data_IF_333880507360
#
_entry.id   IF_333880507360
#
_cell.length_a   1.000
_cell.length_b   1.000
_cell.length_c   1.000
_cell.angle_alpha   90.00
_cell.angle_beta   90.00
_cell.angle_gamma   90.00
#
_symmetry.space_group_name_H-M   'P 1'
#
loop_
_entity.id
_entity.type
_entity.pdbx_description
1 polymer ?
#
# COMPACT_ATOMS: atom_id res chain seq x y z
N UNK A 1 -4.83 -45.71 39.30
CA UNK A 1 -3.83 -45.08 38.42
C UNK A 1 -4.79 -43.70 38.21
N UNK A 2 -3.72 -42.66 38.62
CA UNK A 2 -4.19 -41.42 38.03
C UNK A 2 -3.33 -40.99 36.40
N UNK A 3 -4.74 -41.39 35.43
CA UNK A 3 -3.65 -41.15 34.23
C UNK A 3 -3.84 -39.43 34.36
N UNK A 4 -2.59 -38.67 34.22
CA UNK A 4 -2.11 -37.17 33.76
C UNK A 4 -2.83 -37.24 32.79
N UNK A 5 -3.98 -36.29 32.56
CA UNK A 5 -3.74 -35.82 31.21
C UNK A 5 -3.41 -34.69 31.06
N UNK A 6 -2.31 -34.61 30.03
CA UNK A 6 -1.13 -33.64 30.09
C UNK A 6 -2.30 -33.50 28.34
N UNK A 7 -2.89 -31.92 29.32
CA UNK A 7 -3.59 -30.77 28.19
C UNK A 7 -1.83 -30.37 28.15
N UNK A 8 -1.81 -30.48 26.27
CA UNK A 8 -1.20 -30.15 25.34
C UNK A 8 -2.02 -28.64 25.14
N UNK A 9 -1.19 -27.75 25.88
CA UNK A 9 -2.01 -26.05 25.74
C UNK A 9 -1.40 -25.79 23.65
N UNK A 10 -2.49 -26.17 22.83
CA UNK A 10 -2.08 -25.83 21.75
C UNK A 10 -1.93 -23.96 21.71
N UNK A 11 -0.24 -23.67 21.49
CA UNK A 11 -0.30 -22.16 20.92
C UNK A 11 -1.03 -21.89 19.98
N UNK A 12 -1.78 -20.46 20.27
CA UNK A 12 -2.79 -19.97 19.52
C UNK A 12 -2.48 -19.73 17.84
N UNK A 13 -3.06 -20.81 17.16
CA UNK A 13 -3.21 -20.58 15.52
C UNK A 13 -2.93 -18.99 15.62
N UNK A 14 -1.93 -18.81 15.00
CA UNK A 14 -2.03 -16.73 14.12
C UNK A 14 -2.89 -17.08 12.65
N UNK A 15 -3.80 -16.34 13.09
CA UNK A 15 -4.94 -15.95 12.31
C UNK A 15 -4.42 -15.40 11.46
N UNK A 16 -3.52 -15.48 10.71
CA UNK A 16 -3.10 -14.84 9.54
C UNK A 16 -3.81 -14.27 8.60
N UNK A 17 -4.05 -13.16 8.32
CA UNK A 17 -5.32 -12.24 7.38
C UNK A 17 -4.89 -12.95 5.69
N UNK A 18 -5.68 -13.32 5.19
CA UNK A 18 -6.27 -13.55 3.98
C UNK A 18 -5.46 -12.93 3.21
N UNK A 19 -5.98 -11.28 3.11
CA UNK A 19 -5.54 -10.32 2.36
C UNK A 19 -4.19 -9.50 2.72
N UNK A 20 -3.37 -9.87 3.52
CA UNK A 20 -2.01 -9.70 4.20
C UNK A 20 -1.19 -10.25 2.24
N UNK A 21 -0.73 -8.88 1.86
CA UNK A 21 -0.09 -9.06 0.33
C UNK A 21 1.08 -8.15 0.47
N UNK A 22 2.34 -8.45 -0.51
CA UNK A 22 3.40 -7.66 -0.88
C UNK A 22 3.34 -6.59 -2.36
N UNK A 23 3.89 -5.42 -2.67
CA UNK A 23 3.66 -5.16 -3.58
C UNK A 23 4.89 -5.25 -4.38
N UNK A 24 5.49 -4.47 -5.50
CA UNK A 24 6.16 -5.31 -6.57
C UNK A 24 7.73 -4.77 -6.09
N UNK A 25 7.82 -3.70 -4.55
CA UNK A 25 9.25 -3.39 -3.92
C UNK A 25 8.60 -4.12 -2.58
N UNK A 26 8.08 -4.69 -2.05
CA UNK A 26 7.72 -5.67 -1.08
C UNK A 26 7.81 -4.87 0.17
N UNK A 27 6.50 -3.73 -0.26
CA UNK A 27 5.96 -3.15 0.93
C UNK A 27 4.45 -3.78 1.00
N UNK A 28 4.35 -3.28 2.30
CA UNK A 28 2.82 -4.17 2.59
C UNK A 28 1.39 -3.17 2.10
N UNK A 29 1.04 -3.85 1.17
CA UNK A 29 -0.51 -3.19 0.46
C UNK A 29 -0.93 -2.44 1.29
N UNK A 30 -1.98 -2.26 2.53
CA UNK A 30 -2.68 -1.47 3.25
C UNK A 30 -1.21 -0.37 3.35
N UNK A 31 -0.32 -0.63 4.10
CA UNK A 31 0.91 0.69 3.99
C UNK A 31 0.81 1.17 2.87
N UNK A 32 0.55 1.01 1.30
CA UNK A 32 0.81 1.78 0.69
C UNK A 32 -0.52 2.51 0.37
N UNK A 33 -1.86 2.02 0.68
CA UNK A 33 -2.98 2.98 0.43
C UNK A 33 -3.13 3.59 1.32
N UNK A 34 -2.85 3.18 2.31
CA UNK A 34 -2.58 4.32 3.97
C UNK A 34 -1.22 5.86 3.16
N UNK A 35 -0.76 5.24 3.37
CA UNK A 35 0.53 6.11 2.90
C UNK A 35 0.03 7.24 2.18
N UNK A 36 -0.54 6.43 0.96
CA UNK A 36 -0.97 7.40 -0.29
C UNK A 36 -2.30 8.04 0.29
N UNK A 37 -2.95 7.72 1.03
CA UNK A 37 -3.97 8.94 1.52
C UNK A 37 -3.54 10.08 2.34
N UNK A 38 -2.59 9.45 3.35
CA UNK A 38 -1.87 10.17 4.38
C UNK A 38 -0.71 11.91 3.33
N UNK A 39 -0.29 11.35 2.55
CA UNK A 39 0.69 11.70 1.35
C UNK A 39 -0.35 12.92 0.36
N UNK A 40 -1.68 12.82 0.45
CA UNK A 40 -2.50 13.35 -0.26
C UNK A 40 -2.94 14.66 0.89
N UNK A 41 -3.13 14.36 2.03
CA UNK A 41 -3.37 15.16 2.97
C UNK A 41 -2.71 15.71 3.32
N UNK A 42 -1.00 15.82 3.36
CA UNK A 42 0.23 16.35 3.64
C UNK A 42 0.49 17.45 2.47
N UNK A 43 -0.56 17.76 1.53
CA UNK A 43 -0.11 17.51 0.20
C UNK A 43 1.23 17.74 -0.08
N UNK A 44 1.50 16.35 -0.24
CA UNK A 44 2.57 16.59 -0.71
C UNK A 44 2.69 15.03 -2.08
N UNK A 45 2.75 15.83 -2.98
CA UNK A 45 2.19 15.09 -4.63
C UNK A 45 3.16 13.95 -5.29
N UNK A 46 4.73 14.43 -5.04
CA UNK A 46 5.68 13.36 -5.54
C UNK A 46 5.54 12.37 -4.42
N UNK A 47 5.32 12.10 -3.01
CA UNK A 47 5.32 11.03 -2.33
C UNK A 47 3.27 10.29 -2.59
N UNK A 48 2.81 11.11 -2.67
CA UNK A 48 1.36 10.28 -3.08
C UNK A 48 1.96 9.78 -4.52
N UNK A 49 1.94 10.34 -5.41
CA UNK A 49 2.76 9.81 -7.03
C UNK A 49 3.14 8.51 -7.04
N UNK A 50 4.03 8.22 -6.06
CA UNK A 50 5.11 6.98 -5.59
C UNK A 50 4.28 6.17 -5.00
N UNK A 51 3.23 6.23 -4.09
CA UNK A 51 2.43 5.33 -3.64
C UNK A 51 1.47 4.30 -4.44
N UNK A 52 0.58 5.90 -5.29
CA UNK A 52 -0.33 5.56 -6.03
C UNK A 52 0.55 4.85 -7.62
N UNK A 53 1.57 4.78 -7.55
CA UNK A 53 2.34 3.92 -9.07
C UNK A 53 2.98 2.97 -8.50
N UNK A 54 3.04 2.48 -6.98
CA UNK A 54 3.76 1.20 -6.45
C UNK A 54 2.13 0.32 -6.34
N UNK A 55 0.88 0.57 -6.16
CA UNK A 55 -0.04 0.01 -5.81
C UNK A 55 -0.02 -0.39 -7.42
N UNK A 56 0.09 0.63 -8.38
CA UNK A 56 -0.81 0.20 -9.63
C UNK A 56 -0.01 -0.40 -9.99
N UNK A 57 1.45 -0.26 -10.41
CA UNK A 57 2.23 -1.60 -11.20
C UNK A 57 2.58 -2.79 -10.46
N UNK A 58 2.48 -2.62 -8.97
CA UNK A 58 2.07 -3.70 -8.59
C UNK A 58 0.80 -4.89 -9.20
N UNK A 59 0.36 -4.12 -10.31
CA UNK A 59 -0.74 -5.28 -10.40
C UNK A 59 -2.10 -4.78 -10.35
N UNK A 60 -2.14 -3.83 -9.32
CA UNK A 60 -3.60 -3.26 -8.63
C UNK A 60 -4.20 -2.37 -9.42
N UNK A 61 -4.28 -2.38 -10.21
CA UNK A 61 -4.80 -1.41 -11.09
C UNK A 61 -5.56 -0.63 -10.94
N UNK A 62 -6.91 -1.03 -10.94
CA UNK A 62 -8.38 -0.80 -10.64
C UNK A 62 -8.43 -0.60 -8.91
N UNK A 63 -7.60 -0.72 -8.39
CA UNK A 63 -7.59 -0.54 -7.11
C UNK A 63 -7.23 0.81 -6.64
N UNK A 64 -5.96 0.46 -7.74
CA UNK A 64 -5.33 1.99 -7.51
C UNK A 64 -6.66 3.42 -7.24
N UNK A 65 -6.98 3.06 -8.72
CA UNK A 65 -8.33 4.12 -8.97
C UNK A 65 -9.48 3.90 -8.04
N UNK A 66 -10.08 3.01 -7.19
CA UNK A 66 -10.96 2.84 -6.13
C UNK A 66 -10.56 3.34 -4.85
N UNK A 67 -8.81 3.27 -4.86
CA UNK A 67 -8.74 3.91 -3.51
C UNK A 67 -8.52 5.29 -3.51
N UNK A 68 -8.08 6.36 -4.94
CA UNK A 68 -8.71 7.52 -5.21
C UNK A 68 -10.14 7.98 -5.47
N UNK A 69 -10.91 6.91 -5.82
CA UNK A 69 -12.62 7.75 -5.74
C UNK A 69 -12.79 7.36 -3.86
N UNK A 70 -12.90 6.51 -3.62
CA UNK A 70 -13.11 6.28 -1.75
C UNK A 70 -12.82 7.82 -1.19
N UNK A 71 -11.43 7.91 -1.51
CA UNK A 71 -10.88 9.40 -0.33
C UNK A 71 -11.42 10.90 -1.04
N UNK A 72 -11.92 10.83 -2.87
CA UNK A 72 -12.38 12.26 -3.25
C UNK A 72 -13.51 11.86 -2.81
N UNK A 73 -14.62 11.11 -2.43
CA UNK A 73 -15.96 10.71 -1.85
C UNK A 73 -15.75 11.07 -0.67
N UNK A 74 -14.96 10.89 0.33
CA UNK A 74 -15.35 11.03 1.81
C UNK A 74 -14.50 12.41 1.74
N UNK A 75 -14.15 12.83 1.80
CA UNK A 75 -12.94 14.14 1.81
C UNK A 75 -12.99 15.46 1.26
N UNK A 76 -13.70 15.58 -0.41
CA UNK A 76 -13.59 16.66 -1.28
C UNK A 76 -14.83 16.82 -1.98
N UNK A 77 -15.05 17.68 -2.53
CA UNK A 77 -15.98 18.51 -2.83
C UNK A 77 -16.36 17.19 -4.09
N UNK A 78 -17.93 17.28 -4.73
CA UNK A 78 -18.57 16.54 -5.52
C UNK A 78 -17.97 16.83 -6.92
N UNK A 79 -17.43 18.45 -7.09
CA UNK A 79 -16.47 18.99 -8.64
C UNK A 79 -15.86 17.93 -8.28
N UNK A 80 -14.34 17.99 -7.40
CA UNK A 80 -12.76 17.08 -7.40
C UNK A 80 -13.55 15.63 -7.71
N UNK A 81 -14.35 15.31 -6.99
CA UNK A 81 -14.68 13.49 -7.24
C UNK A 81 -15.35 13.13 -8.45
N UNK A 82 -15.78 14.57 -9.22
CA UNK A 82 -16.19 14.33 -10.62
C UNK A 82 -14.80 13.91 -11.32
N UNK A 83 -14.17 14.97 -11.05
CA UNK A 83 -12.54 15.23 -11.60
C UNK A 83 -12.17 13.70 -11.89
N UNK A 84 -12.02 13.19 -10.69
CA UNK A 84 -11.07 11.63 -10.41
C UNK A 84 -11.89 10.65 -11.24
N UNK A 85 -13.62 10.71 -10.99
CA UNK A 85 -14.18 10.00 -12.02
C UNK A 85 -14.03 10.26 -13.37
N UNK A 86 -13.78 11.22 -13.71
CA UNK A 86 -13.44 11.05 -15.15
C UNK A 86 -12.22 10.74 -16.08
N UNK A 87 -10.90 11.28 -15.20
CA UNK A 87 -9.54 9.99 -14.80
C UNK A 87 -10.10 8.88 -15.09
N UNK A 88 -10.71 8.06 -14.11
CA UNK A 88 -11.06 6.80 -13.97
C UNK A 88 -11.85 6.52 -15.20
N UNK A 89 -12.88 7.21 -15.87
CA UNK A 89 -12.96 7.01 -17.19
C UNK A 89 -12.73 6.79 -18.34
N UNK A 90 -11.68 7.88 -18.58
CA UNK A 90 -11.12 8.11 -19.55
C UNK A 90 -9.47 6.71 -19.41
N UNK A 91 -9.35 6.30 -18.48
CA UNK A 91 -8.35 5.36 -18.22
C UNK A 91 -9.15 4.03 -18.18
N UNK A 92 -10.04 3.59 -18.07
CA UNK A 92 -11.29 2.65 -18.52
C UNK A 92 -11.26 2.66 -20.48
N UNK A 93 -11.17 3.29 -20.87
CA UNK A 93 -11.43 3.59 -22.44
C UNK A 93 -9.64 3.11 -22.82
N UNK A 94 -8.58 3.76 -22.27
CA UNK A 94 -7.38 3.31 -22.44
C UNK A 94 -6.28 3.02 -21.36
N UNK A 95 -6.05 2.06 -20.78
CA UNK A 95 -5.54 1.65 -19.74
C UNK A 95 -3.92 1.86 -20.06
N UNK A 96 -3.99 2.13 -21.29
CA UNK A 96 -2.21 2.68 -21.41
C UNK A 96 -1.91 3.92 -21.15
N UNK A 97 -2.95 4.79 -20.55
CA UNK A 97 -3.07 5.68 -20.25
C UNK A 97 -2.79 6.23 -18.81
N UNK A 98 -1.78 5.28 -18.24
CA UNK A 98 -1.79 5.40 -16.74
C UNK A 98 -1.53 6.81 -16.39
N UNK A 99 -0.78 7.67 -16.79
CA UNK A 99 -0.58 9.27 -16.34
C UNK A 99 -1.83 9.52 -16.13
N UNK A 100 -3.51 9.09 -15.93
CA UNK A 100 -4.24 9.90 -15.43
C UNK A 100 -4.84 9.32 -14.07
N UNK A 101 -4.05 8.25 -13.80
CA UNK A 101 -4.05 7.97 -12.13
C UNK A 101 -3.11 9.09 -11.58
N UNK A 102 -1.86 9.80 -12.04
CA UNK A 102 -1.45 10.52 -11.28
C UNK A 102 -1.59 11.96 -11.50
N UNK A 103 -2.38 11.91 -12.71
CA UNK A 103 -3.21 13.42 -12.72
C UNK A 103 -4.22 14.04 -11.70
N UNK A 104 -4.90 12.73 -10.93
CA UNK A 104 -6.09 12.53 -10.25
C UNK A 104 -5.40 12.33 -8.62
N UNK A 105 -4.26 12.18 -8.89
CA UNK A 105 -3.44 12.09 -7.98
C UNK A 105 -3.27 13.61 -7.00
N UNK A 106 -2.41 14.07 -8.40
CA UNK A 106 -1.99 15.12 -8.38
C UNK A 106 -2.96 16.34 -7.90
N UNK A 107 -4.15 16.09 -8.38
CA UNK A 107 -5.53 16.90 -8.28
C UNK A 107 -6.23 16.71 -7.11
N UNK A 108 -5.64 15.63 -6.12
CA UNK A 108 -6.50 15.73 -4.86
C UNK A 108 -5.45 15.98 -3.91
N UNK A 109 -4.34 16.34 -3.84
CA UNK A 109 -3.12 16.10 -3.52
C UNK A 109 -3.11 18.38 -3.80
N UNK A 110 -3.08 18.73 -4.80
CA UNK A 110 -2.89 20.28 -4.37
C UNK A 110 -4.64 20.79 -4.45
N UNK A 111 -5.35 19.71 -3.16
CA UNK A 111 -6.94 20.60 -3.25
C UNK A 111 -6.97 20.49 -1.24
N UNK A 112 -7.72 21.21 -0.68
CA UNK A 112 -7.73 21.34 0.39
C UNK A 112 -9.02 20.06 0.72
N UNK A 113 -8.39 18.91 1.39
CA UNK A 113 -9.77 17.86 1.88
C UNK A 113 -9.97 18.79 3.00
N UNK A 114 -11.70 17.65 3.36
CA UNK A 114 -12.29 18.03 4.41
C UNK A 114 -12.90 16.46 5.47
N UNK A 115 -11.92 16.28 6.62
CA UNK A 115 -12.02 14.95 6.84
C UNK A 115 -13.38 14.23 7.66
N UNK A 116 -14.06 15.48 7.85
CA UNK A 116 -15.20 15.58 8.97
C UNK A 116 -15.84 14.57 8.34
N UNK A 117 -16.42 14.07 7.46
CA UNK A 117 -17.54 12.86 7.05
C UNK A 117 -16.21 11.68 6.89
N UNK A 118 -15.33 11.74 6.87
CA UNK A 118 -14.65 10.57 7.03
C UNK A 118 -14.16 10.08 8.51
N UNK A 119 -14.01 11.09 8.64
CA UNK A 119 -13.73 10.60 10.82
C UNK A 119 -15.33 10.06 11.32
N UNK A 120 -16.43 10.81 11.13
CA UNK A 120 -17.25 9.99 11.26
C UNK A 120 -18.23 9.47 10.81
N UNK A 121 -17.62 8.55 9.65
CA UNK A 121 -18.08 7.59 9.14
C UNK A 121 -16.83 6.07 9.73
N UNK A 122 -16.09 6.42 10.02
CA UNK A 122 -15.33 5.20 10.38
C UNK A 122 -14.56 5.42 12.05
N UNK A 123 -14.64 6.80 12.87
CA UNK A 123 -14.20 6.65 14.12
C UNK A 123 -15.53 6.15 15.07
N UNK A 124 -14.97 5.30 15.85
CA UNK A 124 -16.17 4.43 16.98
C UNK A 124 -16.01 5.28 18.58
N UNK A 125 -15.04 6.44 18.49
CA UNK A 125 -15.54 7.42 19.44
C UNK A 125 -16.29 8.36 19.69
N UNK A 126 -17.47 7.92 20.62
CA UNK A 126 -18.24 8.62 20.48
C UNK A 126 -18.36 10.57 20.83
N UNK A 127 -16.95 10.72 21.99
CA UNK A 127 -16.76 11.88 22.47
C UNK A 127 -15.95 12.50 20.88
N UNK A 128 -14.98 12.24 20.64
CA UNK A 128 -14.88 12.73 19.35
C UNK A 128 -15.54 12.96 18.53
N UNK A 129 -16.71 12.45 18.10
CA UNK A 129 -17.93 12.31 17.21
C UNK A 129 -18.63 13.74 17.68
N UNK A 130 -18.46 13.78 18.89
CA UNK A 130 -19.74 14.88 19.63
C UNK A 130 -19.02 16.30 19.25
N UNK A 131 -17.52 16.22 19.14
CA UNK A 131 -16.40 17.53 18.98
C UNK A 131 -16.31 18.03 17.64
N UNK A 132 -16.54 16.95 16.46
CA UNK A 132 -16.50 17.51 14.99
C UNK A 132 -17.44 18.50 14.70
N UNK A 133 -16.40 19.80 14.14
CA UNK A 133 -16.95 20.91 13.97
C UNK A 133 -17.14 20.81 12.45
N UNK A 134 -18.27 21.26 11.73
CA UNK A 134 -18.61 21.64 10.30
C UNK A 134 -17.05 22.51 9.91
N UNK A 135 -16.52 22.27 9.12
CA UNK A 135 -15.52 22.56 8.80
C UNK A 135 -16.46 23.44 7.32
N UNK A 136 -15.82 24.64 7.05
CA UNK A 136 -15.74 25.19 5.85
C UNK A 136 -15.22 25.13 4.71
N UNK A 137 -15.83 24.41 3.51
CA UNK A 137 -14.91 24.45 2.52
C UNK A 137 -13.65 25.56 2.09
N UNK A 138 -12.28 25.54 2.09
CA UNK A 138 -11.67 26.73 1.62
C UNK A 138 -11.86 26.53 0.54
N UNK A 139 -11.58 27.82 -0.42
CA UNK A 139 -11.80 28.60 -1.83
C UNK A 139 -11.27 27.30 -2.66
N UNK A 140 -11.40 26.76 -3.60
CA UNK A 140 -10.72 25.89 -4.52
C UNK A 140 -10.07 26.83 -5.39
N UNK A 141 -8.93 26.27 -5.91
CA UNK A 141 -8.30 27.05 -6.39
C UNK A 141 -8.51 27.30 -8.45
N UNK A 142 -8.81 27.39 -9.58
CA UNK A 142 -9.15 26.98 -10.62
C UNK A 142 -7.89 25.92 -11.51
N UNK A 143 -6.48 25.82 -11.05
CA UNK A 143 -5.84 25.72 -11.95
C UNK A 143 -5.60 23.91 -11.65
N UNK A 144 -5.37 22.85 -12.81
CA UNK A 144 -5.36 21.88 -12.98
C UNK A 144 -4.21 21.25 -13.29
N UNK A 145 -3.11 20.88 -12.86
CA UNK A 145 -2.05 19.97 -13.01
C UNK A 145 -2.50 18.64 -13.88
N UNK A 146 -2.25 18.48 -15.43
CA UNK A 146 -2.44 17.06 -16.22
C UNK A 146 -0.72 16.65 -16.17
N UNK A 147 -1.09 15.28 -15.93
CA UNK A 147 0.75 14.66 -16.55
C UNK A 147 0.25 13.82 -17.38
N UNK A 148 1.41 14.21 -18.46
CA UNK A 148 1.92 13.35 -19.18
C UNK A 148 2.73 12.14 -19.12
N UNK A 149 2.56 11.22 -19.90
CA UNK A 149 3.29 10.30 -20.06
C UNK A 149 4.86 10.02 -19.74
N UNK A 150 5.96 11.32 -19.91
CA UNK A 150 7.00 11.80 -19.64
C UNK A 150 7.07 12.25 -18.27
N UNK A 151 6.38 12.87 -17.16
CA UNK A 151 6.03 13.01 -16.36
C UNK A 151 6.47 12.08 -15.20
N UNK A 152 5.61 10.56 -15.60
CA UNK A 152 5.61 9.53 -14.84
C UNK A 152 6.25 8.62 -14.85
N UNK A 153 7.29 8.96 -15.61
CA UNK A 153 8.71 7.79 -16.47
C UNK A 153 9.23 7.32 -15.02
N UNK A 154 9.24 8.12 -14.49
CA UNK A 154 10.35 7.99 -13.11
C UNK A 154 9.37 6.72 -11.98
N UNK A 155 8.21 6.37 -12.26
CA UNK A 155 7.77 5.97 -11.33
C UNK A 155 7.17 4.41 -12.06
N UNK A 156 7.37 4.34 -12.98
CA UNK A 156 7.61 3.22 -14.23
C UNK A 156 8.24 1.63 -13.69
N UNK A 157 7.52 0.41 -13.95
CA UNK A 157 8.68 -0.56 -13.41
C UNK A 157 10.37 -0.62 -14.25
N UNK A 158 11.25 -0.86 -13.12
CA UNK A 158 12.71 -0.65 -13.28
C UNK A 158 13.33 -2.10 -13.81
N UNK A 159 13.71 -2.03 -14.66
CA UNK A 159 14.51 -3.50 -15.48
C UNK A 159 15.88 -3.48 -15.23
N UNK A 160 16.46 -4.10 -14.45
CA UNK A 160 18.04 -4.62 -14.19
C UNK A 160 18.41 -5.74 -14.07
N UNK A 161 19.48 -6.42 -14.47
CA UNK A 161 20.27 -7.41 -14.60
C UNK A 161 20.84 -7.66 -12.64
N UNK A 162 19.96 -6.95 -11.90
CA UNK A 162 20.59 -6.88 -10.56
C UNK A 162 19.85 -6.73 -9.50
N UNK A 163 18.63 -7.92 -9.46
CA UNK A 163 17.45 -7.78 -9.25
C UNK A 163 17.63 -7.52 -7.39
N UNK A 164 18.63 -8.52 -6.86
CA UNK A 164 19.23 -8.17 -5.76
C UNK A 164 19.71 -6.54 -5.20
N UNK A 165 20.15 -5.91 -5.81
CA UNK A 165 20.11 -4.48 -6.06
C UNK A 165 18.96 -3.59 -6.34
N UNK A 166 17.99 -3.96 -6.60
CA UNK A 166 16.88 -3.24 -7.17
C UNK A 166 16.06 -2.48 -6.16
N UNK A 167 15.99 -3.04 -4.85
CA UNK A 167 15.34 -2.00 -3.86
C UNK A 167 16.27 -0.84 -3.02
N UNK A 168 17.66 -1.16 -3.21
CA UNK A 168 18.40 -0.17 -3.25
C UNK A 168 18.56 1.00 -3.53
N UNK A 169 17.67 0.78 -5.07
CA UNK A 169 17.58 1.93 -5.89
C UNK A 169 16.32 2.22 -6.10
N UNK A 170 15.30 1.79 -6.02
CA UNK A 170 13.83 2.11 -5.93
C UNK A 170 13.41 2.81 -4.95
N UNK A 171 13.86 2.05 -3.91
CA UNK A 171 12.97 2.57 -2.48
C UNK A 171 13.15 4.24 -2.20
N UNK A 172 12.37 4.98 -2.52
CA UNK A 172 12.10 6.33 -1.85
C UNK A 172 11.63 6.58 -0.39
N UNK A 173 10.28 6.21 -0.52
CA UNK A 173 9.85 6.91 0.81
C UNK A 173 9.47 5.28 2.21
N UNK A 174 9.02 5.68 3.60
CA UNK A 174 9.17 4.62 4.31
C UNK A 174 7.55 4.29 4.40
N UNK A 175 7.04 3.40 4.40
CA UNK A 175 5.18 3.49 4.77
C UNK A 175 5.29 4.17 6.17
N UNK A 176 3.87 5.23 6.09
CA UNK A 176 3.59 5.99 7.44
C UNK A 176 2.88 5.34 7.81
N UNK A 177 3.55 4.14 8.80
CA UNK A 177 2.88 3.18 9.48
C UNK A 177 2.33 3.30 11.26
N UNK A 178 2.18 5.03 11.02
CA UNK A 178 1.75 5.49 12.64
C UNK A 178 0.11 5.24 12.46
N UNK A 179 -0.54 4.87 11.49
CA UNK A 179 -2.07 4.60 11.78
C UNK A 179 -2.56 3.64 11.41
N UNK A 180 -1.69 2.54 11.66
CA UNK A 180 -2.09 1.08 11.46
C UNK A 180 -3.58 0.65 12.57
N UNK A 181 -3.31 1.15 13.10
CA UNK A 181 -4.54 0.84 14.17
C UNK A 181 -6.20 1.14 13.69
N UNK A 182 -5.76 2.72 13.39
CA UNK A 182 -7.07 3.04 13.43
C UNK A 182 -7.63 3.07 12.35
N UNK A 183 -6.93 2.33 10.80
CA UNK A 183 -6.87 2.27 9.70
C UNK A 183 -7.21 0.44 9.63
N UNK A 184 -6.98 -0.29 10.77
CA UNK A 184 -7.15 -1.58 11.49
C UNK A 184 -6.70 -2.36 10.39
N UNK A 185 -5.47 -2.08 10.09
CA UNK A 185 -4.29 -2.79 9.27
C UNK A 185 -4.53 -4.45 9.57
N UNK A 186 -4.26 -5.72 8.08
CA UNK A 186 -4.58 -6.52 8.73
C UNK A 186 -2.69 -7.10 10.20
N UNK A 187 -2.19 -6.35 9.65
CA UNK A 187 -0.71 -6.84 10.09
C UNK A 187 -0.69 -5.78 11.69
N UNK A 188 -1.42 -4.82 12.45
CA UNK A 188 -1.62 -4.01 13.69
C UNK A 188 -1.51 -4.87 14.25
N UNK A 189 -1.60 -6.57 13.90
CA UNK A 189 -1.70 -7.71 15.33
C UNK A 189 -0.22 -8.29 15.11
N UNK A 190 0.57 -8.24 14.43
CA UNK A 190 1.80 -8.88 14.16
C UNK A 190 2.87 -8.40 14.79
N UNK A 191 3.86 -8.72 15.31
CA UNK A 191 4.96 -8.34 15.92
C UNK A 191 6.02 -7.81 15.04
N UNK A 192 6.91 -7.08 15.49
CA UNK A 192 7.71 -6.62 14.28
C UNK A 192 8.76 -8.35 13.92
N UNK A 193 8.98 -9.18 14.79
CA UNK A 193 9.65 -10.36 14.35
C UNK A 193 9.09 -11.15 13.16
N UNK A 194 7.72 -11.31 13.34
CA UNK A 194 6.55 -11.65 12.46
C UNK A 194 6.98 -10.96 11.28
N UNK A 195 6.46 -10.11 11.05
CA UNK A 195 6.63 -9.06 9.75
C UNK A 195 7.88 -9.05 9.26
N UNK A 196 9.30 -8.95 10.13
CA UNK A 196 10.33 -9.19 9.63
C UNK A 196 10.76 -10.86 8.86
N UNK A 197 10.10 -11.74 9.59
CA UNK A 197 10.58 -13.09 8.56
C UNK A 197 9.39 -13.35 7.83
N UNK A 198 8.14 -12.97 7.41
CA UNK A 198 7.29 -13.12 6.06
C UNK A 198 8.48 -12.20 5.56
N UNK A 199 8.84 -10.66 5.78
CA UNK A 199 9.26 -10.36 4.24
C UNK A 199 10.78 -10.45 4.13
N UNK A 200 11.33 -11.17 5.13
CA UNK A 200 12.82 -12.10 4.68
C UNK A 200 12.92 -13.08 4.32
N UNK A 201 12.15 -14.17 4.53
CA UNK A 201 11.79 -15.97 4.46
C UNK A 201 11.11 -16.33 3.36
N UNK A 202 9.70 -15.52 3.46
CA UNK A 202 8.56 -15.67 3.01
C UNK A 202 8.17 -14.95 1.79
N UNK A 203 8.94 -13.70 1.33
CA UNK A 203 8.69 -12.37 0.69
C UNK A 203 7.50 -12.76 -0.42
N UNK A 204 8.37 -14.06 -1.54
CA UNK A 204 8.20 -13.84 -2.62
C UNK A 204 6.49 -14.93 -2.78
N UNK A 205 5.77 -15.92 -1.65
CA UNK A 205 4.77 -16.17 -1.27
C UNK A 205 3.90 -15.12 -0.74
N UNK A 206 4.04 -14.35 0.12
CA UNK A 206 3.18 -12.84 0.14
C UNK A 206 3.17 -12.00 -1.03
N UNK A 207 4.09 -12.00 -2.08
CA UNK A 207 4.28 -11.44 -2.95
C UNK A 207 3.48 -11.73 -4.37
N UNK A 208 3.90 -13.08 -4.08
CA UNK A 208 2.59 -14.20 -5.08
C UNK A 208 1.42 -13.44 -5.01
N UNK A 209 0.72 -13.07 -3.88
CA UNK A 209 -0.49 -12.25 -3.78
C UNK A 209 -0.89 -11.18 -4.49
N UNK A 210 0.09 -10.58 -5.09
CA UNK A 210 -0.17 -9.31 -6.03
C UNK A 210 -0.23 -9.85 -7.57
N UNK A 211 -0.98 -9.37 -8.11
CA UNK A 211 -0.90 -9.68 -10.11
C UNK A 211 0.51 -9.42 -11.03
N UNK A 212 0.92 -9.06 -10.33
CA UNK A 212 2.66 -8.64 -11.06
C UNK A 212 3.29 -10.04 -10.57
N UNK A 213 3.93 -10.23 -9.80
CA UNK A 213 4.08 -11.32 -8.96
C UNK A 213 3.52 -12.50 -9.25
N UNK A 214 2.28 -13.11 -8.93
CA UNK A 214 1.92 -13.38 -9.75
C UNK A 214 1.62 -14.33 -10.98
N UNK A 215 1.85 -13.24 -12.36
CA UNK A 215 2.03 -13.40 -13.36
C UNK A 215 3.74 -13.91 -13.97
N UNK A 216 4.45 -13.24 -13.02
CA UNK A 216 5.93 -13.30 -13.25
C UNK A 216 6.66 -15.00 -12.49
N UNK A 217 5.44 -15.61 -11.66
CA UNK A 217 5.88 -16.65 -10.97
C UNK A 217 5.42 -17.77 -12.17
N UNK A 218 3.87 -17.20 -12.49
CA UNK A 218 2.97 -18.27 -13.60
C UNK A 218 3.69 -18.28 -15.15
N UNK A 219 4.38 -16.94 -15.31
CA UNK A 219 5.28 -17.09 -16.57
C UNK A 219 6.32 -18.31 -16.55
N UNK A 220 7.33 -18.46 -15.62
CA UNK A 220 8.13 -19.36 -15.16
C UNK A 220 7.62 -20.80 -14.46
N UNK A 221 6.58 -21.38 -14.35
CA UNK A 221 5.60 -22.52 -13.94
C UNK A 221 6.05 -22.67 -12.65
N UNK A 222 5.72 -21.45 -12.02
CA UNK A 222 6.17 -21.73 -10.24
C UNK A 222 4.87 -21.91 -9.87
N UNK A 223 4.94 -23.01 -8.33
CA UNK A 223 3.95 -23.50 -7.93
C UNK A 223 4.31 -23.05 -6.77
N UNK A 224 2.71 -22.08 -5.63
CA UNK A 224 2.68 -21.55 -4.55
C UNK A 224 2.53 -23.13 -3.80
N UNK A 225 3.07 -23.22 -2.72
CA UNK A 225 2.79 -24.03 -1.51
C UNK A 225 1.94 -23.11 -0.36
N UNK A 226 0.91 -22.94 -0.16
CA UNK A 226 0.35 -22.59 0.83
C UNK A 226 0.29 -23.15 2.19
N UNK A 227 0.60 -24.57 2.48
CA UNK A 227 1.07 -24.81 3.57
C UNK A 227 2.57 -24.64 4.24
N UNK A 228 3.39 -24.71 3.65
CA UNK A 228 4.54 -24.01 3.58
C UNK A 228 5.02 -22.72 3.33
N UNK A 229 4.06 -21.98 2.95
CA UNK A 229 4.25 -20.61 2.34
C UNK A 229 5.52 -20.28 1.76
N UNK A 230 5.37 -20.90 0.77
CA UNK A 230 6.73 -21.20 -0.32
C UNK A 230 6.20 -21.17 -1.74
N UNK A 231 7.06 -20.54 -2.55
CA UNK A 231 7.13 -20.68 -4.30
C UNK A 231 8.09 -21.98 -4.82
N UNK A 232 7.93 -22.34 -5.42
CA UNK A 232 8.75 -23.60 -5.99
C UNK A 232 8.79 -23.24 -7.28
N UNK A 233 10.07 -23.75 -7.99
CA UNK A 233 9.71 -23.73 -9.32
C UNK A 233 10.39 -24.89 -9.99
N UNK A 234 10.61 -25.43 -11.66
CA UNK A 234 11.01 -26.65 -11.95
C UNK A 234 12.05 -26.21 -12.68
N UNK A 235 12.91 -27.05 -12.56
CA UNK A 235 14.19 -27.22 -13.65
C UNK A 235 13.73 -27.13 -15.27
N UNK A 236 14.37 -26.24 -15.87
CA UNK A 236 15.37 -25.02 -15.37
C UNK A 236 14.78 -23.93 -15.21
N UNK A 237 13.40 -23.32 -15.14
CA UNK A 237 13.12 -22.15 -15.07
C UNK A 237 13.24 -21.27 -13.50
N UNK A 238 13.55 -21.75 -12.48
CA UNK A 238 13.98 -21.48 -11.27
C UNK A 238 15.23 -20.34 -11.31
N UNK A 239 16.73 -20.44 -12.48
CA UNK A 239 17.57 -20.02 -12.73
C UNK A 239 17.31 -19.00 -12.93
N UNK A 240 16.64 -19.40 -14.26
CA UNK A 240 15.82 -18.17 -15.22
C UNK A 240 14.98 -17.11 -14.07
N UNK A 241 14.33 -17.57 -13.75
CA UNK A 241 13.45 -16.42 -12.51
C UNK A 241 14.19 -15.66 -11.49
N UNK A 242 15.02 -16.53 -10.89
CA UNK A 242 15.92 -15.83 -10.08
C UNK A 242 17.20 -14.69 -10.74
N UNK A 243 17.79 -14.93 -11.96
CA UNK A 243 18.37 -13.76 -12.68
C UNK A 243 17.66 -12.51 -12.30
N UNK A 244 16.13 -12.69 -13.44
CA UNK A 244 15.39 -12.08 -13.61
C UNK A 244 14.84 -10.91 -11.88
N UNK A 245 14.53 -11.91 -11.00
CA UNK A 245 13.36 -11.16 -9.95
C UNK A 245 13.91 -11.85 -9.09
N UNK A 246 14.76 -12.02 -8.09
CA UNK A 246 15.15 -12.81 -7.06
C UNK A 246 15.76 -11.15 -6.00
N UNK A 247 14.85 -11.08 -5.14
CA UNK A 247 15.29 -9.91 -4.37
C UNK A 247 16.59 -10.18 -3.30
N UNK A 248 16.96 -11.57 -3.23
CA UNK A 248 17.84 -11.87 -1.72
C UNK A 248 17.69 -10.88 -0.82
N UNK A 249 16.10 -11.33 0.12
CA UNK A 249 16.04 -10.33 1.28
C UNK A 249 16.32 -10.95 2.31
N UNK A 250 17.13 -11.74 2.56
CA UNK A 250 17.31 -11.88 4.02
C UNK A 250 19.09 -11.70 3.96
N UNK A 251 19.73 -11.07 2.75
CA UNK A 251 20.80 -10.18 2.87
C UNK A 251 21.00 -8.57 2.56
N UNK A 252 19.41 -8.34 2.49
CA UNK A 252 19.22 -6.41 2.81
C UNK A 252 19.59 -5.83 4.54
N UNK A 253 20.03 -4.70 4.03
CA UNK A 253 20.86 -4.26 5.31
C UNK A 253 19.93 -3.64 5.77
N UNK A 254 19.56 -3.45 7.46
CA UNK A 254 18.18 -3.11 8.14
C UNK A 254 18.03 -1.81 7.54
N UNK A 255 18.61 -1.02 6.80
CA UNK A 255 17.48 0.41 6.27
C UNK A 255 16.84 0.03 4.97
N UNK A 256 17.22 -0.87 4.20
CA UNK A 256 15.81 -1.59 3.17
C UNK A 256 14.76 -2.17 4.01
N UNK A 257 15.04 -2.90 4.79
CA UNK A 257 14.14 -3.17 5.42
C UNK A 257 12.86 -2.30 6.54
N UNK A 258 13.72 -0.84 7.07
CA UNK A 258 12.91 -0.18 7.62
C UNK A 258 12.49 0.45 6.55
N UNK A 259 12.89 1.04 5.24
CA UNK A 259 12.05 1.17 4.35
C UNK A 259 11.01 0.48 3.64
N UNK A 260 11.06 -0.81 3.37
CA UNK A 260 9.71 -1.59 3.26
C UNK A 260 8.93 -1.90 4.28
N UNK A 261 8.97 -2.21 5.58
CA UNK A 261 8.35 -2.45 6.48
C UNK A 261 8.16 -1.06 8.01
N UNK A 262 8.58 0.15 7.13
CA UNK A 262 8.40 1.36 8.39
C UNK A 262 8.69 1.19 9.46
N UNK A 263 9.48 2.11 9.85
CA UNK A 263 10.04 1.92 11.50
C UNK A 263 8.80 2.22 12.68
N UNK A 264 9.42 1.97 13.67
CA UNK A 264 8.45 1.39 14.98
C UNK A 264 8.18 3.25 15.14
N UNK A 265 6.95 3.50 14.90
CA UNK A 265 6.45 4.73 15.77
C UNK A 265 5.51 4.47 16.64
N UNK A 266 5.34 5.54 17.60
CA UNK A 266 3.90 5.74 17.91
C UNK A 266 2.28 5.64 17.45
N UNK A 267 1.45 5.03 17.61
CA UNK A 267 0.74 4.82 16.87
C UNK A 267 -0.40 6.07 17.01
N UNK A 268 -1.10 6.64 16.05
CA UNK A 268 -1.90 7.68 16.25
C UNK A 268 -2.94 7.18 16.60
N UNK A 269 -4.46 8.11 17.64
CA UNK A 269 -5.55 7.86 17.31
C UNK A 269 -5.94 8.23 16.39
N UNK A 270 -7.73 8.47 16.50
CA UNK A 270 -8.73 8.95 15.58
C UNK A 270 -8.62 10.82 16.12
N UNK A 271 -8.44 10.88 17.53
CA UNK A 271 -8.51 12.24 17.82
C UNK A 271 -7.29 12.89 17.75
N UNK A 272 -5.60 12.20 17.56
CA UNK A 272 -4.48 12.66 17.11
C UNK A 272 -5.16 12.90 15.34
N UNK A 273 -5.59 11.93 15.02
CA UNK A 273 -5.56 12.15 13.32
C UNK A 273 -5.93 13.16 13.15
N UNK A 274 -7.66 13.31 13.50
CA UNK A 274 -8.45 14.41 13.30
C UNK A 274 -8.13 16.52 13.44
N UNK A 275 -7.19 16.23 14.97
CA UNK A 275 -6.80 17.65 15.03
C UNK A 275 -5.59 17.83 14.31
N UNK A 276 -4.74 16.56 13.70
CA UNK A 276 -3.78 17.12 12.90
C UNK A 276 -4.52 17.88 11.48
N UNK A 277 -5.42 16.86 10.76
CA UNK A 277 -6.03 17.78 9.69
C UNK A 277 -7.15 18.35 9.54
N UNK A 278 -7.43 19.01 10.95
CA UNK A 278 -8.61 20.28 10.67
C UNK A 278 -7.98 20.74 11.44
N UNK A 279 -6.29 21.30 12.17
CA UNK A 279 -6.05 22.66 12.28
C UNK A 279 -5.55 23.01 11.18
#
# INVERSE_FOLDING_TARGET
>A
MIQNITVELEEPEEIESANFAFSRYLYVIDDVKSSLLLSILDHSPQEALYWAYELYFSGFKDDAFTTLLNISTSMYSPKVQRFVQQQKDKWDEDPEQYWLLGTAVWHLADRPANITQFVTSFCQDPELIQQIKPITNKRETHIVIVLEKKDVQAYINVETDKPDKLLKHVLKYSPRTHVLQIFEHDHATYDRQTLYDMWSKQWLYYAAKSPLWQRRIDSHGGVIDHTNKTVTFVDPFEEEFHEKYYYDTDEQPRQIVELCLGKPTEQWTWRHFYEHYTN
#
